data_IF_726476615828
#
_entry.id   IF_726476615828
#
_cell.length_a   1.000
_cell.length_b   1.000
_cell.length_c   1.000
_cell.angle_alpha   90.00
_cell.angle_beta   90.00
_cell.angle_gamma   90.00
#
_symmetry.space_group_name_H-M   'P 1'
#
loop_
_entity.id
_entity.type
_entity.pdbx_description
1 polymer ?
#
# COMPACT_ATOMS: atom_id res chain seq x y z
N UNK A 1 11.86 15.43 21.16
CA UNK A 1 12.88 16.35 20.68
C UNK A 1 12.49 16.97 19.07
N UNK A 2 12.64 17.73 18.88
CA UNK A 2 12.07 18.08 17.74
C UNK A 2 13.26 18.32 16.58
N UNK A 3 13.50 17.14 15.47
CA UNK A 3 15.00 17.64 15.20
C UNK A 3 15.26 18.56 13.90
N UNK A 4 16.07 19.08 13.34
CA UNK A 4 16.47 19.89 12.27
C UNK A 4 15.76 19.09 11.35
N UNK A 5 15.21 19.79 9.74
CA UNK A 5 15.35 19.14 8.77
C UNK A 5 16.53 18.47 8.20
N UNK A 6 17.05 18.92 8.22
CA UNK A 6 18.62 18.64 7.69
C UNK A 6 19.04 17.01 8.66
N UNK A 7 18.47 16.95 10.08
CA UNK A 7 18.81 15.93 10.92
C UNK A 7 17.76 14.55 10.34
N UNK A 8 16.60 15.03 10.22
CA UNK A 8 15.47 14.29 9.93
C UNK A 8 15.35 13.95 8.63
N UNK A 9 16.58 14.46 7.93
CA UNK A 9 17.07 13.76 6.54
C UNK A 9 17.68 13.01 6.70
N UNK A 10 18.62 12.67 7.40
CA UNK A 10 19.46 11.85 7.52
C UNK A 10 19.40 10.60 8.13
N UNK A 11 18.01 10.92 9.31
CA UNK A 11 17.33 8.81 9.35
C UNK A 11 16.64 8.86 8.56
N UNK A 12 16.28 9.54 7.08
CA UNK A 12 15.28 8.32 6.47
C UNK A 12 16.63 7.82 5.41
N UNK A 13 16.01 6.17 5.56
CA UNK A 13 16.00 5.70 4.39
C UNK A 13 16.37 5.98 2.88
N UNK A 14 18.08 5.60 2.82
CA UNK A 14 17.71 5.39 0.98
C UNK A 14 16.52 5.66 0.38
N UNK A 15 16.27 6.08 -0.88
CA UNK A 15 14.93 6.38 -1.63
C UNK A 15 15.12 5.10 -2.58
N UNK A 16 16.12 4.60 -2.82
CA UNK A 16 16.82 2.82 -3.35
C UNK A 16 16.12 1.75 -2.42
N UNK A 17 15.70 2.28 -1.13
CA UNK A 17 15.50 1.01 -0.33
C UNK A 17 14.12 0.55 -0.29
N UNK A 18 13.36 1.54 -0.96
CA UNK A 18 11.84 1.93 -0.87
C UNK A 18 11.44 0.79 -1.37
N UNK A 19 9.87 0.47 -1.11
CA UNK A 19 9.16 -1.05 -1.86
C UNK A 19 9.12 0.05 -3.09
N UNK A 20 9.05 -0.98 -4.34
CA UNK A 20 8.85 -1.00 -5.59
C UNK A 20 7.68 -1.51 -6.20
N UNK A 21 6.74 -0.37 -6.45
CA UNK A 21 5.22 -0.94 -6.62
C UNK A 21 5.56 -0.59 -8.19
N UNK A 22 4.77 -1.71 -9.09
CA UNK A 22 4.61 -1.57 -10.61
C UNK A 22 2.95 -1.66 -11.02
N UNK A 23 2.44 -1.23 -10.48
CA UNK A 23 0.65 -0.92 -10.65
C UNK A 23 0.35 -2.59 -10.28
N UNK A 24 0.61 -3.52 -9.96
CA UNK A 24 0.17 -4.53 -10.07
C UNK A 24 0.57 -5.24 -8.75
N UNK A 25 0.08 -6.08 -8.37
CA UNK A 25 -0.01 -7.37 -7.31
C UNK A 25 -1.09 -6.87 -6.13
N UNK A 26 -1.31 -7.83 -5.26
CA UNK A 26 -2.92 -7.88 -4.42
C UNK A 26 -2.98 -7.07 -3.24
N UNK A 27 -1.43 -6.42 -3.01
CA UNK A 27 -1.27 -5.64 -1.96
C UNK A 27 -0.30 -4.48 -2.41
N UNK A 28 0.50 -4.50 -3.50
CA UNK A 28 1.32 -3.52 -3.63
C UNK A 28 1.88 -2.03 -3.54
N UNK A 29 0.93 -1.58 -3.84
CA UNK A 29 0.59 -0.05 -2.98
C UNK A 29 -0.17 -0.23 -1.60
N UNK A 30 -0.72 -0.87 -1.35
CA UNK A 30 -1.06 -0.56 0.43
C UNK A 30 0.19 -1.10 1.05
N UNK A 31 1.34 -1.81 0.95
CA UNK A 31 2.66 -1.79 1.46
C UNK A 31 3.46 -0.83 1.19
N UNK A 32 3.50 -0.33 -0.14
CA UNK A 32 3.94 1.31 -0.34
C UNK A 32 3.27 2.26 0.75
N UNK A 33 2.04 2.17 1.12
CA UNK A 33 1.19 3.44 1.96
C UNK A 33 2.15 3.23 2.73
N UNK A 34 2.05 2.02 3.16
CA UNK A 34 1.82 2.07 4.91
C UNK A 34 3.39 1.34 5.26
N UNK A 35 4.67 1.15 4.62
CA UNK A 35 5.84 1.60 4.59
C UNK A 35 6.34 3.33 4.49
N UNK A 36 5.88 4.10 3.78
CA UNK A 36 5.74 5.62 4.17
C UNK A 36 5.45 6.16 5.14
N UNK A 37 3.84 5.43 5.45
CA UNK A 37 3.30 5.73 6.81
C UNK A 37 4.08 5.92 8.24
N UNK A 38 5.05 4.51 7.80
CA UNK A 38 5.85 4.42 8.87
C UNK A 38 7.37 5.32 8.74
N UNK A 39 7.75 5.88 7.65
CA UNK A 39 8.53 6.56 7.72
C UNK A 39 7.97 8.40 8.27
N UNK A 40 7.03 8.46 8.47
CA UNK A 40 6.20 9.54 9.06
C UNK A 40 6.57 9.38 10.74
N UNK A 41 6.31 7.75 11.16
CA UNK A 41 6.33 7.70 12.78
C UNK A 41 7.54 7.83 12.93
N UNK A 42 8.86 7.00 12.01
CA UNK A 42 9.58 7.19 12.81
C UNK A 42 10.41 8.61 12.48
N UNK A 43 10.46 9.02 11.68
CA UNK A 43 10.95 10.46 11.75
C UNK A 43 9.71 11.26 11.56
N UNK A 44 9.00 11.98 12.88
CA UNK A 44 8.09 12.81 13.12
C UNK A 44 8.03 14.02 12.39
N UNK A 45 9.91 14.74 12.86
CA UNK A 45 9.87 15.98 11.85
C UNK A 45 10.16 15.94 10.24
N UNK A 46 9.75 15.22 9.81
CA UNK A 46 10.06 15.20 8.15
C UNK A 46 9.05 16.04 7.68
N UNK A 47 9.86 16.78 6.88
CA UNK A 47 8.69 17.66 6.18
C UNK A 47 8.38 16.41 4.54
N UNK A 48 6.77 16.81 4.18
CA UNK A 48 6.56 16.18 3.39
C UNK A 48 6.88 16.44 1.63
N UNK A 49 7.13 17.18 1.74
CA UNK A 49 8.06 17.56 0.72
C UNK A 49 9.53 16.63 0.04
N UNK A 50 10.16 16.24 0.99
CA UNK A 50 10.92 15.19 0.75
C UNK A 50 10.94 14.03 0.67
N UNK A 51 9.50 13.71 1.02
CA UNK A 51 9.08 11.96 0.38
C UNK A 51 8.71 12.39 -0.64
N UNK A 52 7.85 13.22 -1.06
CA UNK A 52 7.20 13.46 -2.27
C UNK A 52 8.08 13.78 -3.41
N UNK A 53 9.12 14.60 -3.42
CA UNK A 53 10.38 14.38 -4.18
C UNK A 53 11.09 13.20 -4.43
N UNK A 54 11.43 12.25 -3.60
CA UNK A 54 11.61 11.17 -3.98
C UNK A 54 10.69 9.75 -4.51
N UNK A 55 9.80 9.96 -4.65
CA UNK A 55 8.17 9.20 -4.66
C UNK A 55 8.59 8.31 -5.89
N UNK A 56 9.11 9.29 -7.01
CA UNK A 56 9.54 8.96 -8.27
C UNK A 56 10.09 7.32 -8.48
N UNK A 57 10.79 7.15 -7.27
CA UNK A 57 11.73 5.77 -7.15
C UNK A 57 10.93 4.48 -6.79
N UNK A 58 10.39 4.87 -5.93
CA UNK A 58 8.75 3.98 -5.77
C UNK A 58 7.97 3.02 -6.78
N UNK A 59 8.17 4.00 -7.79
CA UNK A 59 7.07 3.48 -8.76
C UNK A 59 8.35 2.52 -10.06
N UNK A 60 7.47 1.91 -10.59
CA UNK A 60 8.58 1.01 -11.75
C UNK A 60 6.95 0.77 -12.62
N UNK A 61 7.13 -0.44 -14.21
CA UNK A 61 6.78 -0.67 -14.91
C UNK A 61 5.52 0.39 -15.42
N UNK A 62 4.34 -0.09 -15.55
CA UNK A 62 2.93 1.23 -15.91
C UNK A 62 2.64 1.66 -14.89
N UNK A 63 2.89 2.31 -13.45
CA UNK A 63 2.94 2.63 -12.30
C UNK A 63 3.63 4.04 -12.00
N UNK A 64 5.46 3.96 -12.90
CA UNK A 64 5.98 4.93 -12.97
C UNK A 64 5.30 5.92 -14.45
N UNK A 65 4.65 5.58 -15.38
CA UNK A 65 3.97 6.02 -16.33
C UNK A 65 3.03 6.62 -15.83
N UNK A 66 1.75 6.41 -14.81
CA UNK A 66 1.04 6.98 -14.58
C UNK A 66 1.39 8.21 -13.54
N UNK A 67 2.35 7.96 -12.98
CA UNK A 67 2.69 8.53 -11.88
C UNK A 67 3.83 10.05 -12.66
N UNK A 68 4.13 9.58 -13.30
CA UNK A 68 4.87 10.95 -14.45
C UNK A 68 3.76 12.12 -15.09
N UNK A 69 2.91 11.05 -15.41
CA UNK A 69 1.46 11.95 -16.39
C UNK A 69 1.14 12.41 -15.22
N UNK A 70 0.50 12.06 -13.89
CA UNK A 70 -0.04 12.83 -12.46
C UNK A 70 0.86 14.23 -12.34
N UNK A 71 2.19 13.74 -11.80
CA UNK A 71 2.83 14.54 -11.53
C UNK A 71 3.28 15.91 -12.68
N UNK A 72 3.15 15.39 -13.71
CA UNK A 72 3.31 16.84 -14.70
C UNK A 72 1.99 17.84 -14.56
N UNK A 73 0.97 17.22 -14.62
CA UNK A 73 -0.60 18.08 -14.42
C UNK A 73 -0.46 18.66 -12.81
N UNK A 74 -0.36 17.37 -11.89
CA UNK A 74 -0.52 18.12 -10.80
C UNK A 74 0.42 18.36 -9.84
N UNK A 75 1.40 19.17 -10.23
CA UNK A 75 2.91 19.95 -9.50
C UNK A 75 3.07 20.07 -7.96
N UNK A 76 3.26 20.06 -7.55
CA UNK A 76 3.90 20.49 -5.85
C UNK A 76 2.51 20.05 -4.87
N UNK A 77 1.75 18.75 -5.17
CA UNK A 77 0.86 17.75 -4.17
C UNK A 77 1.62 17.26 -3.26
N UNK A 78 1.01 17.55 -1.92
CA UNK A 78 1.33 16.68 -0.78
C UNK A 78 1.17 15.23 -0.41
N UNK A 79 1.87 14.48 0.22
CA UNK A 79 1.41 12.87 0.37
C UNK A 79 0.27 12.44 1.03
N UNK A 80 -0.60 13.55 1.40
CA UNK A 80 -1.91 13.18 2.07
C UNK A 80 -2.71 12.99 0.12
N UNK A 81 -2.82 13.94 -0.81
CA UNK A 81 -3.16 13.98 -1.85
C UNK A 81 -2.85 12.54 -2.41
N UNK A 82 -1.08 11.93 -3.01
CA UNK A 82 -0.46 11.17 -3.77
C UNK A 82 -1.22 9.83 -2.96
N UNK A 83 -1.14 9.81 -1.57
CA UNK A 83 -1.92 8.53 -0.64
C UNK A 83 -3.42 8.60 -1.51
N UNK A 84 -3.86 9.24 -1.26
CA UNK A 84 -5.64 9.32 -1.70
C UNK A 84 -5.24 9.22 -3.27
N UNK A 85 -4.50 9.69 -4.18
CA UNK A 85 -4.69 9.20 -5.18
C UNK A 85 -4.55 7.52 -5.84
N UNK A 86 -2.95 7.31 -5.35
CA UNK A 86 -2.59 5.93 -5.58
C UNK A 86 -3.87 4.82 -5.06
N UNK A 87 -4.59 5.02 -3.96
CA UNK A 87 -5.60 4.49 -3.12
C UNK A 87 -7.06 4.58 -4.93
N UNK A 88 -7.26 5.70 -4.85
CA UNK A 88 -7.98 5.85 -6.20
C UNK A 88 -7.98 4.77 -7.40
N UNK A 89 -6.41 4.99 -7.79
CA UNK A 89 -6.19 4.55 -9.46
C UNK A 89 -5.89 2.91 -9.28
N UNK A 90 -5.63 2.35 -8.04
CA UNK A 90 -4.84 1.01 -7.36
C UNK A 90 -6.03 0.12 -6.73
N UNK A 91 -7.26 1.00 -6.07
CA UNK A 91 -7.99 0.02 -5.72
C UNK A 91 -9.60 0.10 -5.91
N UNK A 92 -9.46 0.14 -7.67
CA UNK A 92 -10.72 -0.03 -8.12
C UNK A 92 -10.81 -1.22 -8.63
N UNK A 93 -12.42 -1.58 -9.16
CA UNK A 93 -12.24 -2.06 -10.37
C UNK A 93 -11.82 -3.26 -10.82
N UNK A 94 -10.56 -3.58 -11.70
CA UNK A 94 -9.53 -4.85 -11.54
C UNK A 94 -8.98 -5.66 -10.47
N UNK A 95 -8.79 -4.24 -9.40
CA UNK A 95 -7.80 -4.77 -8.22
C UNK A 95 -8.70 -5.70 -7.16
N UNK A 96 -9.90 -5.28 -7.17
CA UNK A 96 -11.04 -6.25 -6.24
C UNK A 96 -11.23 -7.37 -7.44
N UNK A 97 -11.50 -7.37 -8.23
CA UNK A 97 -11.74 -8.55 -9.32
C UNK A 97 -9.94 -9.68 -8.60
N UNK A 98 -9.01 -8.80 -8.88
CA UNK A 98 -7.75 -9.43 -8.46
C UNK A 98 -7.08 -10.14 -6.91
N UNK A 99 -8.02 -9.60 -6.28
CA UNK A 99 -8.06 -10.03 -4.63
C UNK A 99 -9.55 -11.30 -4.82
N UNK A 100 -10.68 -10.94 -4.83
CA UNK A 100 -11.68 -11.89 -5.07
C UNK A 100 -11.49 -12.94 -6.06
N UNK A 101 -10.83 -13.16 -6.77
CA UNK A 101 -11.00 -14.59 -7.67
C UNK A 101 -9.71 -15.41 -6.90
N UNK A 102 -8.65 -14.86 -6.54
CA UNK A 102 -7.60 -15.64 -5.29
C UNK A 102 -8.62 -16.21 -4.04
N UNK A 103 -9.44 -15.78 -3.38
CA UNK A 103 -10.00 -15.43 -2.06
C UNK A 103 -11.20 -16.27 -2.47
N UNK A 104 -11.91 -16.82 -3.64
CA UNK A 104 -13.03 -17.68 -4.19
C UNK A 104 -12.06 -18.97 -4.37
N UNK A 105 -11.01 -18.90 -4.86
CA UNK A 105 -10.55 -20.17 -5.62
C UNK A 105 -9.16 -20.80 -4.64
N UNK A 106 -9.01 -20.09 -3.36
CA UNK A 106 -7.50 -20.50 -2.50
C UNK A 106 -8.36 -21.28 -1.65
N UNK A 107 -9.22 -22.22 -1.35
CA UNK A 107 -9.79 -23.67 -0.88
C UNK A 107 -8.74 -23.77 0.30
N UNK A 108 -9.08 -24.26 1.71
CA UNK A 108 -8.24 -24.27 2.61
C UNK A 108 -7.29 -25.77 2.29
N UNK A 109 -6.12 -25.92 2.37
CA UNK A 109 -5.38 -26.90 2.08
C UNK A 109 -5.13 -27.65 3.40
N UNK A 110 -5.84 -28.93 4.09
CA UNK A 110 -5.87 -29.70 5.15
C UNK A 110 -4.65 -29.91 5.84
N UNK A 111 -3.31 -29.77 4.84
CA UNK A 111 -1.95 -30.26 4.93
C UNK A 111 -1.17 -29.07 5.50
N UNK A 112 -1.63 -27.77 5.33
CA UNK A 112 -0.84 -26.81 6.09
C UNK A 112 -1.34 -26.71 7.37
N UNK A 113 -0.50 -25.20 7.56
CA UNK A 113 -0.81 -24.51 9.29
C UNK A 113 -2.33 -23.75 8.47
N UNK A 114 -3.25 -23.89 9.94
CA UNK A 114 -4.70 -22.63 9.60
C UNK A 114 -3.69 -21.65 9.49
N UNK A 115 -3.16 -20.95 10.57
CA UNK A 115 -2.89 -19.88 11.02
C UNK A 115 -2.62 -19.20 9.68
N UNK A 116 -1.26 -19.43 8.73
CA UNK A 116 -0.93 -18.80 7.42
C UNK A 116 -2.34 -18.66 6.31
N UNK A 117 -3.16 -19.51 6.55
CA UNK A 117 -4.36 -19.71 5.47
C UNK A 117 -4.99 -18.56 5.78
N UNK A 118 -5.55 -19.04 6.66
CA UNK A 118 -6.88 -17.73 7.66
C UNK A 118 -6.12 -15.96 7.47
N UNK A 119 -4.82 -16.11 7.90
CA UNK A 119 -4.37 -14.62 7.62
C UNK A 119 -4.29 -14.09 6.67
N UNK A 120 -3.72 -14.73 5.34
CA UNK A 120 -3.86 -14.62 3.68
C UNK A 120 -5.56 -14.17 3.79
N UNK A 121 -6.28 -14.91 3.81
CA UNK A 121 -7.67 -14.62 3.29
C UNK A 121 -8.63 -13.64 4.12
N UNK A 122 -7.68 -13.62 5.58
CA UNK A 122 -8.81 -12.43 6.48
C UNK A 122 -8.35 -10.98 5.72
N UNK A 123 -6.69 -10.68 4.90
CA UNK A 123 -6.25 -9.71 4.45
C UNK A 123 -7.02 -9.61 3.30
N UNK A 124 -7.65 -10.32 2.49
CA UNK A 124 -8.21 -10.02 0.88
C UNK A 124 -9.72 -9.48 1.43
N UNK A 125 -10.67 -10.15 2.73
CA UNK A 125 -11.57 -9.81 3.06
C UNK A 125 -11.59 -8.38 3.84
N UNK A 126 -10.80 -7.60 3.92
CA UNK A 126 -10.69 -6.40 4.74
C UNK A 126 -11.24 -5.06 3.31
N UNK A 127 -10.62 -5.29 2.36
CA UNK A 127 -10.85 -4.17 0.82
C UNK A 127 -12.24 -4.69 0.47
N UNK A 128 -13.03 -5.92 0.33
CA UNK A 128 -13.95 -6.92 -0.21
C UNK A 128 -15.53 -5.78 0.26
N UNK A 129 -15.06 -5.64 1.83
CA UNK A 129 -16.33 -5.64 2.58
C UNK A 129 -15.61 -4.76 4.04
N UNK A 130 -15.12 -3.76 4.02
CA UNK A 130 -14.70 -2.32 4.92
C UNK A 130 -15.27 -2.53 6.46
N UNK A 131 -16.96 -2.97 6.09
CA UNK A 131 -17.42 -3.34 7.00
C UNK A 131 -18.20 -4.58 7.71
N UNK A 132 -17.24 -5.25 7.21
CA UNK A 132 -17.77 -7.05 7.98
C UNK A 132 -16.79 -6.93 9.57
N UNK A 133 -17.67 -7.43 10.36
CA UNK A 133 -16.90 -7.59 11.55
C UNK A 133 -16.34 -9.15 11.66
N UNK A 134 -15.81 -9.25 12.53
CA UNK A 134 -14.67 -10.54 13.12
C UNK A 134 -15.84 -11.41 12.71
N UNK A 135 -17.20 -11.95 13.11
CA UNK A 135 -18.06 -13.21 12.69
C UNK A 135 -17.95 -13.02 11.14
N UNK A 136 -18.82 -12.18 10.76
CA UNK A 136 -18.91 -12.26 9.39
C UNK A 136 -17.40 -12.64 8.74
N UNK A 137 -16.71 -12.37 9.09
CA UNK A 137 -15.41 -12.65 8.04
C UNK A 137 -15.05 -14.44 8.54
N UNK A 138 -15.09 -14.81 9.87
CA UNK A 138 -15.12 -16.20 10.05
C UNK A 138 -15.76 -16.97 9.35
N UNK A 139 -17.76 -16.61 9.30
CA UNK A 139 -18.02 -17.44 8.22
C UNK A 139 -17.64 -17.20 7.04
N UNK A 140 -17.26 -16.36 6.24
CA UNK A 140 -17.02 -16.41 4.75
C UNK A 140 -15.59 -17.44 4.71
N UNK A 141 -14.54 -17.74 5.63
CA UNK A 141 -13.93 -18.81 5.97
C UNK A 141 -13.91 -19.72 6.54
N UNK A 142 -15.20 -20.44 6.54
CA UNK A 142 -15.92 -21.35 6.91
C UNK A 142 -16.52 -22.33 5.26
N UNK A 143 -17.21 -20.88 5.02
CA UNK A 143 -17.58 -21.52 3.46
C UNK A 143 -16.76 -22.26 2.42
#
# INVERSE_FOLDING_TARGET
>A
MSYSEKEALKQLPEASKWPRFSGTGEYAHMELIDYIYGLFIDVPSIPDYWITARLNTAFKGHAIIWYTEMKEINRRRNWPWWKSNIIQNYSKGTWIWQITMPFENDKYPVDKDPYEWCLRQSKRLEPMDPQMNIHMRNNQLLT
#
